data_IF_693824357363
#
_entry.id   IF_693824357363
#
_cell.length_a   1.000
_cell.length_b   1.000
_cell.length_c   1.000
_cell.angle_alpha   90.00
_cell.angle_beta   90.00
_cell.angle_gamma   90.00
#
_symmetry.space_group_name_H-M   'P 1'
#
loop_
_entity.id
_entity.type
_entity.pdbx_description
1 polymer ?
#
# COMPACT_ATOMS: atom_id res chain seq x y z
N UNK A 1 -16.38 -8.85 17.40
CA UNK A 1 -17.08 -9.52 16.06
C UNK A 1 -16.49 -10.12 15.05
N UNK A 2 -16.02 -11.22 14.98
CA UNK A 2 -15.58 -12.30 14.12
C UNK A 2 -16.31 -12.65 12.93
N UNK A 3 -15.82 -11.76 11.79
CA UNK A 3 -16.67 -11.33 10.56
C UNK A 3 -15.90 -12.47 9.90
N UNK A 4 -17.28 -13.49 9.77
CA UNK A 4 -16.40 -15.06 8.82
C UNK A 4 -16.53 -14.20 7.61
N UNK A 5 -15.18 -14.59 6.57
CA UNK A 5 -14.88 -14.29 5.40
C UNK A 5 -16.04 -14.90 4.72
N UNK A 6 -16.66 -14.15 4.44
CA UNK A 6 -17.88 -15.07 3.00
C UNK A 6 -16.69 -15.39 1.42
N UNK A 7 -17.09 -16.40 0.87
CA UNK A 7 -16.74 -16.38 -0.56
C UNK A 7 -16.41 -14.95 -1.45
N UNK A 8 -17.39 -14.63 -1.25
CA UNK A 8 -17.38 -12.79 -2.34
C UNK A 8 -16.21 -12.59 -1.76
N UNK A 9 -15.52 -12.45 -0.38
CA UNK A 9 -14.75 -11.30 0.44
C UNK A 9 -13.59 -11.75 0.18
N UNK A 10 -13.26 -13.36 -0.07
CA UNK A 10 -12.41 -13.88 -0.22
C UNK A 10 -11.68 -13.93 -1.93
N UNK A 11 -12.85 -13.54 -2.91
CA UNK A 11 -12.61 -13.59 -4.11
C UNK A 11 -12.49 -12.05 -4.74
N UNK A 12 -12.95 -10.94 -4.25
CA UNK A 12 -12.42 -10.09 -4.06
C UNK A 12 -11.11 -9.43 -3.50
N UNK A 13 -10.51 -10.13 -2.41
CA UNK A 13 -9.23 -9.86 -1.80
C UNK A 13 -8.30 -10.35 -2.51
N UNK A 14 -8.41 -11.58 -3.47
CA UNK A 14 -7.69 -12.31 -4.14
C UNK A 14 -8.18 -11.26 -5.47
N UNK A 15 -8.86 -10.74 -6.38
CA UNK A 15 -9.17 -10.03 -7.54
C UNK A 15 -7.93 -9.15 -6.76
N UNK A 16 -8.04 -7.80 -5.72
CA UNK A 16 -7.20 -6.85 -5.50
C UNK A 16 -5.91 -7.13 -5.43
N UNK A 17 -5.33 -8.33 -4.62
CA UNK A 17 -4.50 -8.83 -5.00
C UNK A 17 -3.59 -8.83 -6.10
N UNK A 18 -4.10 -9.53 -7.01
CA UNK A 18 -3.87 -9.55 -8.67
C UNK A 18 -3.29 -8.27 -8.72
N UNK A 19 -4.56 -7.35 -9.29
CA UNK A 19 -4.47 -6.17 -9.81
C UNK A 19 -3.31 -5.10 -8.68
N UNK A 20 -3.08 -5.47 -7.32
CA UNK A 20 -2.12 -5.01 -6.64
C UNK A 20 -0.40 -5.74 -7.08
N UNK A 21 -0.69 -6.85 -7.28
CA UNK A 21 0.98 -7.42 -7.75
C UNK A 21 0.95 -6.79 -9.74
N UNK A 22 -0.26 -6.44 -10.55
CA UNK A 22 -0.09 -6.18 -11.66
C UNK A 22 0.50 -4.26 -11.30
N UNK A 23 -0.08 -3.77 -10.49
CA UNK A 23 0.33 -2.08 -10.54
C UNK A 23 1.91 -1.98 -10.13
N UNK A 24 1.99 -2.91 -9.50
CA UNK A 24 3.12 -2.95 -8.61
C UNK A 24 4.70 -3.22 -8.85
N UNK A 25 4.58 -3.87 -10.11
CA UNK A 25 5.52 -5.06 -10.98
C UNK A 25 5.58 -4.53 -12.14
N UNK A 26 4.51 -4.67 -12.84
CA UNK A 26 4.14 -4.49 -14.73
C UNK A 26 3.97 -2.79 -14.30
N UNK A 27 3.35 -2.36 -13.73
CA UNK A 27 3.31 -0.70 -14.28
C UNK A 27 4.21 0.23 -13.22
N UNK A 28 4.85 -0.89 -11.82
CA UNK A 28 5.39 0.08 -10.97
C UNK A 28 6.96 0.17 -12.23
N UNK A 29 7.74 1.26 -12.22
CA UNK A 29 9.13 2.33 -12.03
C UNK A 29 9.76 1.44 -10.68
N UNK A 30 10.78 0.59 -10.78
CA UNK A 30 11.44 0.21 -9.89
C UNK A 30 12.66 0.17 -10.29
N UNK A 31 13.41 1.44 -9.90
CA UNK A 31 14.72 1.49 -9.42
C UNK A 31 15.85 1.30 -8.40
N UNK A 32 17.34 1.09 -8.49
CA UNK A 32 17.76 0.31 -7.32
C UNK A 32 17.39 1.16 -6.22
N UNK A 33 16.95 2.96 -5.80
CA UNK A 33 16.79 3.25 -4.80
C UNK A 33 15.09 3.15 -4.67
N UNK A 34 14.43 4.15 -6.00
CA UNK A 34 13.19 4.36 -5.86
C UNK A 34 12.26 3.37 -6.51
N UNK A 35 11.60 3.23 -5.78
CA UNK A 35 10.16 2.40 -6.09
C UNK A 35 8.88 3.69 -6.43
N UNK A 36 8.48 3.49 -7.94
CA UNK A 36 6.91 4.39 -8.01
C UNK A 36 6.21 3.15 -8.46
N UNK A 37 4.94 3.34 -7.50
CA UNK A 37 4.12 1.94 -8.02
C UNK A 37 2.55 2.85 -7.78
N UNK A 38 1.74 2.29 -8.95
CA UNK A 38 0.03 2.84 -8.28
C UNK A 38 -0.57 1.79 -7.72
N UNK A 39 0.67 0.66 -6.88
CA UNK A 39 -0.15 -0.29 -5.97
C UNK A 39 -1.06 0.37 -5.09
N UNK A 40 -1.06 1.53 -4.53
CA UNK A 40 -2.01 2.00 -3.25
C UNK A 40 -3.22 2.08 -3.67
N UNK A 41 -3.52 2.37 -5.29
CA UNK A 41 -4.93 2.48 -5.67
C UNK A 41 -5.86 0.91 -5.05
N UNK A 42 -5.76 -0.17 -5.50
CA UNK A 42 -6.30 -1.52 -5.06
C UNK A 42 -6.19 -1.77 -3.54
N UNK A 43 -5.34 -1.19 -2.74
CA UNK A 43 -4.82 -1.21 -1.49
C UNK A 43 -5.42 0.03 -0.82
N UNK A 44 -6.38 1.40 -1.60
CA UNK A 44 -7.30 2.13 -0.71
C UNK A 44 -8.64 1.20 -0.77
N UNK A 45 -9.08 0.02 -1.81
CA UNK A 45 -10.43 -0.12 -2.02
C UNK A 45 -10.41 -1.55 -0.76
N UNK A 46 -9.18 -2.25 -0.82
CA UNK A 46 -8.78 -3.19 0.49
C UNK A 46 -8.79 -2.57 1.58
N UNK A 47 -8.71 -1.46 2.13
CA UNK A 47 -8.31 -0.61 3.38
C UNK A 47 -9.96 -0.53 3.50
N UNK A 48 -11.01 -0.11 2.67
CA UNK A 48 -11.93 0.58 3.19
C UNK A 48 -12.52 -0.52 3.03
N UNK A 49 -12.69 -1.77 2.41
CA UNK A 49 -13.83 -2.98 2.75
C UNK A 49 -13.29 -3.98 4.24
N UNK A 50 -12.29 -4.13 4.15
CA UNK A 50 -11.70 -5.57 4.93
C UNK A 50 -10.85 -4.77 6.30
N UNK A 51 -10.98 -3.60 6.40
CA UNK A 51 -9.95 -2.75 7.37
C UNK A 51 -8.33 -3.28 7.33
N UNK A 52 -7.46 -2.67 8.43
CA UNK A 52 -6.11 -2.34 8.81
C UNK A 52 -5.33 -3.83 8.61
N UNK A 53 -5.54 -5.00 9.50
CA UNK A 53 -5.06 -6.39 9.46
C UNK A 53 -5.15 -7.12 8.08
N UNK A 54 -6.74 -6.91 7.55
CA UNK A 54 -6.56 -7.99 5.92
C UNK A 54 -6.20 -6.88 4.94
N UNK A 55 -6.02 -5.61 4.62
CA UNK A 55 -5.15 -4.92 3.91
C UNK A 55 -3.73 -4.99 4.47
N UNK A 56 -3.41 -5.41 5.46
CA UNK A 56 -1.52 -5.34 5.47
C UNK A 56 -1.18 -6.52 5.26
N UNK A 57 -1.89 -7.76 5.75
CA UNK A 57 -2.31 -9.15 5.01
C UNK A 57 -2.24 -9.55 3.69
N UNK A 58 -3.03 -8.75 3.03
CA UNK A 58 -3.23 -8.56 1.69
C UNK A 58 -2.40 -7.83 0.92
N UNK A 59 -1.34 -6.68 1.26
CA UNK A 59 -0.06 -6.31 0.99
C UNK A 59 0.75 -7.11 0.82
N UNK A 60 0.98 -7.94 1.92
CA UNK A 60 2.37 -8.81 2.68
C UNK A 60 2.00 -9.70 1.24
N UNK A 61 0.88 -10.39 1.11
CA UNK A 61 0.96 -11.55 0.00
C UNK A 61 1.06 -10.85 -1.54
N UNK A 62 0.88 -9.84 -1.67
CA UNK A 62 0.95 -9.34 -2.65
C UNK A 62 2.22 -8.84 -3.13
N UNK A 63 3.22 -8.14 -2.02
CA UNK A 63 4.71 -8.32 -1.91
C UNK A 63 5.42 -9.34 -2.27
N UNK A 64 4.79 -10.73 -1.61
CA UNK A 64 5.79 -12.12 -1.80
C UNK A 64 5.37 -12.59 -3.49
N UNK A 65 4.08 -12.72 -3.68
CA UNK A 65 3.95 -13.29 -5.03
C UNK A 65 4.43 -12.44 -6.22
N UNK A 66 4.93 -10.59 -6.18
CA UNK A 66 5.33 -9.98 -7.08
C UNK A 66 6.81 -10.13 -7.17
N UNK A 67 7.13 -10.80 -5.72
CA UNK A 67 9.01 -10.66 -5.96
C UNK A 67 9.27 -12.48 -7.03
N UNK A 68 8.03 -13.23 -5.98
CA UNK A 68 8.27 -14.72 -6.83
C UNK A 68 8.03 -14.81 -8.50
N UNK A 69 6.97 -13.85 -9.05
CA UNK A 69 6.96 -13.77 -10.42
C UNK A 69 7.39 -13.03 -10.89
N UNK A 70 8.13 -11.66 -10.27
CA UNK A 70 8.62 -10.50 -11.66
C UNK A 70 10.05 -10.11 -9.81
N UNK A 71 11.03 -10.81 -10.00
CA UNK A 71 12.20 -10.90 -8.91
C UNK A 71 13.22 -9.25 -10.01
N UNK A 72 12.85 -8.16 -9.64
CA UNK A 72 13.42 -7.39 -10.14
C UNK A 72 14.81 -6.95 -8.92
N UNK A 73 14.65 -7.00 -8.09
CA UNK A 73 15.69 -6.84 -6.62
C UNK A 73 15.54 -7.83 -6.14
N UNK A 74 16.94 -7.97 -5.27
CA UNK A 74 16.84 -8.70 -3.89
C UNK A 74 16.30 -8.94 -2.69
N UNK A 75 15.26 -10.12 -2.47
CA UNK A 75 14.03 -10.25 -1.16
C UNK A 75 14.53 -9.58 -0.28
N UNK A 76 14.14 -8.57 0.79
CA UNK A 76 14.26 -8.45 1.90
C UNK A 76 12.79 -8.33 2.47
N UNK A 77 13.16 -9.50 3.74
CA UNK A 77 11.61 -9.13 4.48
C UNK A 77 11.30 -7.93 5.10
N UNK A 78 12.32 -6.36 5.26
CA UNK A 78 12.08 -5.15 5.57
C UNK A 78 10.96 -4.81 4.69
N UNK A 79 11.34 -4.91 3.50
CA UNK A 79 10.06 -4.45 2.69
C UNK A 79 9.15 -5.07 2.66
N UNK A 80 8.80 -6.16 2.82
CA UNK A 80 7.42 -7.08 3.00
C UNK A 80 6.74 -6.57 4.44
N UNK A 81 7.36 -5.79 5.64
CA UNK A 81 6.89 -5.63 6.58
C UNK A 81 6.64 -4.20 6.06
N UNK A 82 7.03 -3.53 5.43
CA UNK A 82 6.60 -2.07 4.81
C UNK A 82 4.98 -2.16 4.46
N UNK A 83 5.38 -3.07 3.57
CA UNK A 83 4.12 -3.52 2.74
C UNK A 83 3.08 -3.57 3.92
N UNK A 84 3.22 -4.39 5.07
CA UNK A 84 1.88 -5.09 5.55
C UNK A 84 1.70 -3.64 6.23
N UNK A 85 3.14 -2.90 7.12
CA UNK A 85 2.79 -1.60 8.05
C UNK A 85 1.81 -0.47 6.84
N UNK A 86 2.67 -0.22 5.57
CA UNK A 86 1.42 0.52 5.37
C UNK A 86 -0.13 0.47 4.77
N UNK A 87 -0.31 -1.01 4.50
CA UNK A 87 -1.71 -1.63 4.19
C UNK A 87 -2.56 -1.15 5.91
N UNK A 88 -1.91 -1.37 7.04
CA UNK A 88 -1.99 -1.10 8.38
C UNK A 88 -2.82 0.49 8.48
N UNK A 89 -1.94 1.26 8.09
CA UNK A 89 -1.96 2.71 7.72
C UNK A 89 -3.54 3.06 6.95
N UNK A 90 -3.53 2.33 5.66
CA UNK A 90 -4.47 2.65 5.15
C UNK A 90 -5.51 2.50 5.45
N UNK A 91 -5.90 0.94 5.92
CA UNK A 91 -6.58 0.29 6.55
C UNK A 91 -7.22 1.29 8.27
N UNK A 92 -6.52 1.87 8.61
CA UNK A 92 -6.79 2.86 9.65
C UNK A 92 -7.29 3.85 9.70
N UNK A 93 -7.17 4.68 8.65
CA UNK A 93 -7.81 6.16 7.84
C UNK A 93 -9.01 5.69 7.47
N UNK A 94 -8.95 4.77 6.23
CA UNK A 94 -10.21 4.35 5.62
C UNK A 94 -11.25 3.51 5.63
N UNK A 95 -10.98 2.45 7.11
CA UNK A 95 -12.09 1.45 7.03
C UNK A 95 -13.27 2.40 8.19
N UNK A 96 -14.46 1.82 7.09
CA UNK A 96 -15.91 2.51 7.70
C UNK A 96 -15.63 4.33 8.10
N UNK A 97 -14.62 4.91 7.25
CA UNK A 97 -14.93 6.09 7.26
C UNK A 97 -15.14 6.72 6.18
N UNK A 98 -15.45 7.84 5.53
CA UNK A 98 -15.72 8.93 4.50
C UNK A 98 -14.33 9.15 3.99
N UNK A 99 -13.75 8.88 2.99
CA UNK A 99 -12.46 9.62 2.51
C UNK A 99 -12.88 11.43 2.29
N UNK A 100 -12.13 11.96 3.09
CA UNK A 100 -12.13 13.21 3.26
C UNK A 100 -11.00 13.48 2.72
N UNK A 101 -10.61 14.69 2.37
CA UNK A 101 -9.27 15.48 1.34
C UNK A 101 -8.25 15.51 2.79
N UNK A 102 -8.56 15.61 4.29
CA UNK A 102 -7.93 15.65 5.64
C UNK A 102 -7.57 14.26 5.77
N UNK A 103 -8.55 13.41 5.64
CA UNK A 103 -8.21 11.92 5.63
C UNK A 103 -7.10 11.14 4.99
N UNK A 104 -7.30 11.65 3.62
CA UNK A 104 -6.22 11.28 2.21
C UNK A 104 -4.64 12.08 2.58
N UNK A 105 -4.41 13.03 2.88
CA UNK A 105 -3.32 13.82 3.30
C UNK A 105 -2.85 13.08 4.41
N UNK A 106 -3.31 13.09 5.44
CA UNK A 106 -2.67 12.00 6.79
C UNK A 106 -2.14 10.96 6.58
N UNK A 107 -3.26 10.03 5.77
CA UNK A 107 -2.54 8.91 5.46
C UNK A 107 -1.79 8.74 4.41
N UNK A 108 -1.42 9.68 3.83
CA UNK A 108 -0.77 9.80 2.61
C UNK A 108 0.70 10.07 3.29
N UNK A 109 0.69 11.44 4.11
CA UNK A 109 1.52 11.37 5.05
C UNK A 109 2.75 10.75 5.96
N UNK A 110 1.06 10.35 6.77
CA UNK A 110 1.74 8.80 7.79
C UNK A 110 2.44 8.16 7.25
N UNK A 111 2.12 7.77 5.95
CA UNK A 111 2.71 6.30 5.49
C UNK A 111 4.07 6.53 4.49
N UNK A 112 3.96 7.97 4.17
CA UNK A 112 5.44 8.41 3.68
C UNK A 112 6.16 9.01 4.93
N UNK A 113 6.22 9.60 5.78
CA UNK A 113 7.22 9.39 6.51
C UNK A 113 7.50 8.23 7.27
N UNK A 114 6.43 7.31 7.83
CA UNK A 114 7.04 5.93 8.47
C UNK A 114 7.53 4.98 7.74
N UNK A 115 6.95 4.92 6.59
CA UNK A 115 7.67 4.25 5.73
C UNK A 115 8.88 4.39 4.71
N UNK A 116 8.27 6.03 4.01
CA UNK A 116 9.77 6.42 3.20
C UNK A 116 10.66 6.99 3.94
N UNK A 117 10.43 7.55 5.20
CA UNK A 117 11.63 8.44 5.64
C UNK A 117 12.21 7.75 7.04
N UNK A 118 11.68 6.44 7.58
CA UNK A 118 12.08 6.18 8.76
C UNK A 118 12.73 4.16 7.88
N UNK A 119 11.58 3.55 8.39
CA UNK A 119 11.62 2.58 7.45
C UNK A 119 12.35 1.85 6.31
N UNK A 120 12.28 2.83 5.45
CA UNK A 120 12.90 2.04 4.11
C UNK A 120 14.45 2.60 4.03
N UNK A 121 15.24 3.27 4.64
CA UNK A 121 16.00 3.45 5.12
C UNK A 121 17.09 3.07 5.55
N UNK A 122 16.33 2.77 6.31
CA UNK A 122 17.16 1.11 7.43
C UNK A 122 16.68 0.50 6.97
N UNK A 123 16.25 -0.39 6.30
CA UNK A 123 16.14 -1.32 5.06
C UNK A 123 17.83 -1.78 4.40
N UNK A 124 17.16 -0.43 3.28
CA UNK A 124 18.59 0.44 2.69
C UNK A 124 19.50 -0.26 3.33
N UNK A 125 19.91 0.76 4.49
CA UNK A 125 21.64 0.83 4.67
C UNK A 125 21.61 -0.82 5.22
N UNK A 126 21.21 -1.26 5.64
CA UNK A 126 21.79 -2.91 5.98
C UNK A 126 21.53 -3.52 4.76
N UNK A 127 20.79 -3.26 3.87
CA UNK A 127 21.13 -4.34 2.53
C UNK A 127 22.26 -3.64 1.52
N UNK A 128 22.68 -2.79 1.16
CA UNK A 128 23.55 -2.33 0.54
C UNK A 128 24.59 -1.78 1.99
N UNK A 129 24.49 -1.80 3.03
CA UNK A 129 25.60 -1.81 3.75
C UNK A 129 26.69 -0.21 3.88
N UNK A 130 25.43 0.51 3.55
CA UNK A 130 25.71 1.83 3.50
C UNK A 130 25.12 2.51 5.03
N UNK A 131 25.97 3.81 5.19
CA UNK A 131 25.89 4.03 6.44
C UNK A 131 24.29 5.38 5.90
N UNK A 132 23.66 5.12 7.52
CA UNK A 132 22.23 5.94 7.15
C UNK A 132 22.51 7.30 6.80
N UNK A 133 23.37 8.13 6.63
CA UNK A 133 23.93 9.52 6.61
C UNK A 133 23.71 9.74 5.01
N UNK A 134 24.71 9.04 4.38
CA UNK A 134 24.72 8.77 2.66
C UNK A 134 23.14 9.54 2.31
N UNK A 135 23.99 10.62 1.58
CA UNK A 135 23.06 11.57 0.34
C UNK A 135 22.56 10.59 -0.52
N UNK A 136 23.35 9.04 -1.25
CA UNK A 136 22.30 8.22 -1.99
C UNK A 136 21.44 7.67 -1.66
N UNK A 137 21.20 7.77 -0.02
CA UNK A 137 19.89 6.78 0.28
C UNK A 137 18.60 8.18 0.66
N UNK A 138 19.21 8.95 0.75
CA UNK A 138 18.14 10.65 1.25
C UNK A 138 18.02 11.23 0.28
N UNK A 139 18.50 11.61 -0.74
CA UNK A 139 18.45 12.43 -2.11
C UNK A 139 16.97 11.87 -2.97
N UNK A 140 17.32 10.22 -3.36
CA UNK A 140 16.58 9.96 -4.06
C UNK A 140 14.88 10.06 -3.58
N UNK A 141 15.04 10.21 -1.93
CA UNK A 141 13.64 10.28 -0.86
C UNK A 141 12.95 11.53 -0.98
N UNK A 142 14.03 12.20 -0.77
CA UNK A 142 13.06 13.69 -0.53
C UNK A 142 12.34 14.29 -1.82
N UNK A 143 13.02 13.58 -3.28
CA UNK A 143 12.76 14.06 -4.50
C UNK A 143 11.67 12.94 -4.66
N UNK A 144 11.35 12.09 -4.17
CA UNK A 144 9.74 10.89 -3.91
C UNK A 144 9.18 11.76 -3.31
N UNK A 145 9.35 11.57 -2.10
CA UNK A 145 8.36 12.42 -1.16
C UNK A 145 7.77 13.82 -1.44
N UNK A 146 8.59 14.62 -2.25
CA UNK A 146 7.66 15.62 -2.58
C UNK A 146 7.10 15.60 -3.34
N UNK A 147 7.59 14.82 -4.58
CA UNK A 147 6.45 14.39 -5.87
C UNK A 147 5.18 13.70 -5.73
N UNK A 148 5.59 12.43 -4.83
CA UNK A 148 4.47 11.40 -4.52
C UNK A 148 3.65 11.65 -3.84
N UNK A 149 4.11 12.84 -2.67
CA UNK A 149 2.58 12.77 -1.96
C UNK A 149 1.67 13.59 -2.19
N UNK A 150 1.64 14.79 -3.03
CA UNK A 150 0.42 15.43 -3.24
C UNK A 150 0.17 14.50 -4.78
N UNK A 151 0.81 13.48 -5.25
CA UNK A 151 0.13 13.07 -6.16
C UNK A 151 -0.60 11.82 -5.76
N UNK A 152 -0.23 11.22 -4.42
CA UNK A 152 -0.80 9.94 -4.27
C UNK A 152 -2.28 10.49 -3.06
N UNK A 153 -1.78 12.06 -2.55
CA UNK A 153 -3.19 12.58 -1.91
C UNK A 153 -4.15 12.66 -2.51
N UNK A 154 -3.84 13.53 -3.85
CA UNK A 154 -5.19 13.58 -4.74
C UNK A 154 -5.69 12.23 -5.10
N UNK A 155 -4.62 11.47 -5.93
CA UNK A 155 -5.34 9.69 -6.33
C UNK A 155 -5.93 9.18 -5.41
N UNK A 156 -5.49 8.94 -3.79
CA UNK A 156 -6.23 8.21 -2.87
C UNK A 156 -7.59 9.31 -2.79
N UNK A 157 -8.10 10.69 -2.49
CA UNK A 157 -9.01 11.29 -2.69
C UNK A 157 -9.69 10.99 -3.75
N UNK A 158 -9.40 10.69 -4.89
CA UNK A 158 -10.23 10.63 -6.66
C UNK A 158 -10.47 9.28 -6.30
N UNK A 159 -9.97 8.11 -5.97
CA UNK A 159 -10.81 6.99 -5.72
C UNK A 159 -11.04 6.84 -5.08
N UNK A 160 -11.23 6.68 -3.75
CA UNK A 160 -11.31 6.97 -2.41
C UNK A 160 -12.94 7.36 -2.24
N UNK A 161 -13.06 8.48 -3.90
CA UNK A 161 -14.69 9.27 -3.39
C UNK A 161 -15.04 8.48 -4.47
N UNK A 162 -14.61 8.08 -5.53
CA UNK A 162 -15.48 7.41 -6.46
C UNK A 162 -15.53 5.64 -6.25
N UNK A 163 -15.40 5.50 -5.47
CA UNK A 163 -16.35 4.09 -4.68
C UNK A 163 -17.26 4.29 -4.76
N UNK A 164 -18.17 3.60 -4.73
CA UNK A 164 -19.79 3.05 -3.87
C UNK A 164 -19.13 2.51 -2.84
N UNK A 165 -18.71 2.68 -2.00
CA UNK A 165 -18.52 1.97 -1.18
C UNK A 165 -20.44 1.29 -0.05
N UNK A 166 -20.92 2.11 -0.22
CA UNK A 166 -22.06 1.92 0.55
C UNK A 166 -23.05 0.00 -0.37
N UNK A 167 -22.81 0.36 -1.79
CA UNK A 167 -23.10 -0.55 -2.63
C UNK A 167 -22.37 -1.80 -2.61
N UNK A 168 -21.08 -1.60 -2.45
CA UNK A 168 -19.71 -2.92 -2.20
C UNK A 168 -20.15 -3.35 -0.83
N UNK A 169 -20.37 -2.82 0.44
CA UNK A 169 -20.89 -3.23 1.66
C UNK A 169 -22.29 -3.81 1.76
N UNK A 170 -23.36 -3.57 0.84
CA UNK A 170 -24.18 -3.87 0.39
C UNK A 170 -24.47 -5.48 0.06
N UNK A 171 -23.64 -5.58 -1.12
CA UNK A 171 -23.33 -6.64 -1.76
C UNK A 171 -22.46 -7.56 -0.61
N UNK A 172 -21.60 -7.03 0.17
CA UNK A 172 -20.97 -8.12 0.77
C UNK A 172 -21.73 -8.61 2.14
N UNK A 173 -22.90 -7.81 2.58
CA UNK A 173 -23.94 -8.42 3.63
C UNK A 173 -24.70 -9.32 2.84
N UNK A 174 -25.34 -9.59 1.90
CA UNK A 174 -26.67 -9.92 1.06
C UNK A 174 -25.55 -11.36 0.74
N UNK A 175 -24.32 -11.83 0.93
CA UNK A 175 -23.58 -13.05 -0.07
C UNK A 175 -23.61 -14.03 0.98
N UNK A 176 -24.93 -14.77 1.19
CA UNK A 176 -24.97 -15.85 2.16
C UNK A 176 -24.62 -16.93 0.62
#
# INVERSE_FOLDING_TARGET
MNKKLNAYMISMMGLLIAIMVVLSRILGLEWQFIKISFAFVPKIVMAMMFGPIWTGIGAVIADIIGMMLFAKAAFFPGFTLNAFIGGCIYGYFFYKKEVTWKNAFLCTLANTLLISFILTPIWLAIMYNQPLTSWVIWGPRLVKGALMLPIQTILTYIVGRAIPMKTLMKRSRYSF
#
